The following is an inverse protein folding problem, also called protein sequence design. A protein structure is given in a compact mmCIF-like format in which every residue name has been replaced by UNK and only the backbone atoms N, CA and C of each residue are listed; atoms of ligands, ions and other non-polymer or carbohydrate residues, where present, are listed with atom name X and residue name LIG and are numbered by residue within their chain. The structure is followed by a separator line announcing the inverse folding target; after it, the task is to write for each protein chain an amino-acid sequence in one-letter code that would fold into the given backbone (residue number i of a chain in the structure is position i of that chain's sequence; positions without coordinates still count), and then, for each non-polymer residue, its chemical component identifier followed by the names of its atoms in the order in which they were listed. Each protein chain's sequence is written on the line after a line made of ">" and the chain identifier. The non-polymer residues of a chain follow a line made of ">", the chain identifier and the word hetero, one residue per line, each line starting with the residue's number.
data_IF_312066839897
#
_entry.id   IF_312066839897
#
_cell.length_a   1.000
_cell.length_b   1.000
_cell.length_c   1.000
_cell.angle_alpha   90.00
_cell.angle_beta   90.00
_cell.angle_gamma   90.00
#
_symmetry.space_group_name_H-M   'P 1'
#
loop_
_entity.id
_entity.type
_entity.pdbx_description
1 polymer ?
#
# COMPACT_ATOMS: atom_id res chain seq x y z
N UNK A 1 19.62 -2.53 22.70
CA UNK A 1 18.32 -2.47 21.98
C UNK A 1 17.88 -2.51 20.77
N UNK A 2 16.98 -2.70 20.38
CA UNK A 2 16.34 -2.91 19.09
C UNK A 2 14.98 -1.69 18.80
N UNK A 3 15.17 -0.89 18.10
CA UNK A 3 14.15 -0.20 17.67
C UNK A 3 13.37 -0.54 16.20
N UNK A 4 12.49 0.30 16.22
CA UNK A 4 11.15 0.06 14.59
C UNK A 4 10.20 1.04 14.71
N UNK A 5 10.53 1.99 13.36
CA UNK A 5 9.73 2.71 13.11
C UNK A 5 8.77 2.52 12.23
N UNK A 6 7.37 3.18 12.05
CA UNK A 6 6.09 2.88 10.90
C UNK A 6 6.25 4.13 10.54
N UNK A 7 6.49 4.99 9.91
CA UNK A 7 5.69 6.04 8.81
C UNK A 7 4.37 5.62 7.87
N UNK A 8 3.20 6.09 8.63
CA UNK A 8 2.20 5.44 7.23
C UNK A 8 1.82 6.79 6.47
N UNK A 9 1.73 6.55 5.62
CA UNK A 9 1.60 7.59 4.13
C UNK A 9 -0.08 8.10 3.64
N UNK A 10 -0.43 9.16 3.27
CA UNK A 10 -1.50 8.87 2.59
C UNK A 10 -1.55 9.01 1.29
N UNK A 11 -2.24 8.55 0.58
CA UNK A 11 -2.25 8.79 -1.24
C UNK A 11 -1.51 9.99 -1.63
N UNK A 12 -2.04 11.44 -1.11
CA UNK A 12 -1.84 12.65 -1.49
C UNK A 12 -0.20 12.16 -1.28
N UNK A 13 0.37 12.20 0.03
CA UNK A 13 1.46 12.44 0.41
C UNK A 13 2.44 11.23 -0.62
N UNK A 14 1.95 9.91 -0.99
CA UNK A 14 2.84 9.12 -1.71
C UNK A 14 2.66 9.64 -3.28
N UNK A 15 1.80 10.13 -3.69
CA UNK A 15 1.68 11.23 -4.99
C UNK A 15 2.89 12.10 -5.44
N UNK A 16 2.43 13.32 -4.28
CA UNK A 16 3.51 14.41 -3.89
C UNK A 16 4.77 13.85 -3.92
N UNK A 17 5.43 12.73 -2.94
CA UNK A 17 6.52 12.35 -2.70
C UNK A 17 7.15 12.08 -4.50
N UNK A 18 6.17 10.98 -5.00
CA UNK A 18 7.02 10.44 -6.04
C UNK A 18 7.23 11.77 -7.50
N UNK A 19 6.26 12.37 -7.45
CA UNK A 19 6.00 13.69 -8.61
C UNK A 19 7.43 14.37 -7.86
N UNK A 20 7.26 14.87 -6.80
CA UNK A 20 8.83 15.25 -6.13
C UNK A 20 10.22 15.95 -6.62
N UNK A 21 10.00 13.86 -6.44
CA UNK A 21 11.20 13.07 -6.78
C UNK A 21 11.59 12.92 -8.31
N UNK A 22 10.45 13.01 -8.98
CA UNK A 22 10.65 12.85 -10.97
C UNK A 22 10.80 13.96 -11.22
N UNK A 23 10.70 14.50 -10.95
CA UNK A 23 10.80 16.65 -10.70
C UNK A 23 11.89 17.02 -10.42
N UNK A 24 13.10 16.34 -9.41
CA UNK A 24 14.45 16.28 -9.32
C UNK A 24 15.46 15.92 -10.31
N UNK A 25 14.54 14.03 -10.96
CA UNK A 25 15.75 13.06 -11.10
C UNK A 25 15.31 13.62 -12.82
N UNK A 26 14.83 14.63 -13.23
CA UNK A 26 14.08 14.86 -14.39
C UNK A 26 13.74 13.97 -15.38
N UNK A 27 12.80 13.01 -14.56
CA UNK A 27 12.47 11.73 -15.07
C UNK A 27 10.87 12.38 -15.59
N UNK A 28 10.11 11.92 -17.09
CA UNK A 28 8.81 12.26 -17.36
C UNK A 28 7.77 12.05 -15.92
N UNK A 29 7.26 13.67 -16.23
CA UNK A 29 5.90 13.59 -15.36
C UNK A 29 4.85 13.46 -16.10
N UNK A 30 3.58 12.69 -15.73
CA UNK A 30 2.38 12.55 -16.49
C UNK A 30 1.67 13.76 -16.42
N UNK A 31 1.21 14.18 -17.66
CA UNK A 31 0.81 15.23 -17.77
C UNK A 31 -0.67 14.85 -17.68
N UNK A 32 -2.00 15.54 -16.50
CA UNK A 32 -2.90 15.79 -16.67
C UNK A 32 -2.91 15.30 -15.11
N UNK A 33 -4.13 15.18 -14.52
CA UNK A 33 -4.78 15.03 -13.05
C UNK A 33 -4.37 14.07 -12.31
N UNK A 34 -4.03 13.54 -11.38
CA UNK A 34 -3.86 12.56 -10.85
C UNK A 34 -4.95 11.75 -10.08
N UNK A 35 -5.47 10.98 -10.21
CA UNK A 35 -6.73 10.27 -9.93
C UNK A 35 -6.55 9.02 -8.58
N UNK A 36 -6.57 8.15 -9.05
CA UNK A 36 -6.69 7.41 -7.83
C UNK A 36 -5.22 6.63 -7.72
N UNK A 37 -4.89 5.86 -6.80
CA UNK A 37 -3.62 5.10 -6.29
C UNK A 37 -4.25 4.06 -5.83
N UNK A 38 -3.29 2.63 -6.28
CA UNK A 38 -3.42 1.67 -5.96
C UNK A 38 -2.51 0.66 -5.38
N UNK A 39 -2.48 0.12 -4.57
CA UNK A 39 -0.91 -0.64 -4.13
C UNK A 39 -1.21 -2.15 -4.44
N UNK A 40 -0.11 -3.03 -5.04
CA UNK A 40 -0.66 -4.42 -5.14
C UNK A 40 0.92 -4.82 -4.64
N UNK A 41 0.81 -5.97 -3.57
CA UNK A 41 1.71 -6.96 -3.58
C UNK A 41 2.50 -7.67 -4.52
N UNK A 42 4.01 -7.19 -4.41
CA UNK A 42 5.10 -7.87 -5.40
C UNK A 42 4.82 -9.18 -6.02
N UNK A 43 5.18 -9.81 -6.91
CA UNK A 43 4.58 -11.51 -7.30
C UNK A 43 5.33 -12.16 -5.71
N UNK A 44 5.01 -13.31 -6.48
CA UNK A 44 5.78 -14.19 -5.09
C UNK A 44 6.88 -14.68 -5.21
N UNK A 45 8.22 -14.58 -4.26
CA UNK A 45 9.50 -14.65 -4.78
C UNK A 45 10.07 -13.47 -4.91
N UNK A 46 9.59 -12.48 -5.29
CA UNK A 46 10.04 -10.98 -5.41
C UNK A 46 8.93 -10.01 -4.28
N UNK A 47 9.60 -10.40 -3.14
CA UNK A 47 9.02 -8.97 -2.34
C UNK A 47 8.86 -7.95 -2.13
N UNK A 48 7.79 -7.49 -2.52
CA UNK A 48 8.11 -5.39 -2.76
C UNK A 48 6.75 -5.31 -3.26
N UNK A 49 6.42 -3.56 -2.47
CA UNK A 49 4.90 -3.33 -3.21
C UNK A 49 5.51 -2.36 -3.85
N UNK A 50 4.43 -2.79 -5.32
CA UNK A 50 4.32 -1.63 -6.84
C UNK A 50 2.72 -1.18 -6.56
N UNK A 51 3.54 0.67 -7.28
CA UNK A 51 2.36 1.00 -6.75
C UNK A 51 1.69 1.60 -8.36
N UNK A 52 0.90 2.07 -8.44
CA UNK A 52 0.25 2.28 -9.45
C UNK A 52 -0.81 3.53 -9.15
N UNK A 53 -0.21 4.64 -10.23
CA UNK A 53 -0.33 5.76 -9.95
C UNK A 53 -1.51 6.18 -11.16
N UNK A 54 -2.97 6.37 -11.44
CA UNK A 54 -3.88 6.47 -12.44
C UNK A 54 -3.73 7.89 -12.73
N UNK A 55 -3.83 8.37 -13.88
CA UNK A 55 -3.70 9.94 -14.41
C UNK A 55 -4.80 9.90 -15.31
N UNK A 56 -5.45 10.84 -15.44
CA UNK A 56 -6.97 11.32 -16.50
C UNK A 56 -5.66 12.64 -17.43
N UNK A 57 -5.23 12.59 -18.96
CA UNK A 57 -4.74 13.27 -19.38
C UNK A 57 -5.75 14.43 -19.86
N UNK A 58 -5.31 15.24 -20.09
CA UNK A 58 -5.98 16.40 -20.54
C UNK A 58 -7.22 16.60 -21.86
N UNK A 59 -6.83 15.33 -22.23
CA UNK A 59 -7.37 15.21 -23.86
C UNK A 59 -8.27 13.59 -23.61
N UNK A 60 -8.61 13.35 -21.81
CA UNK A 60 -9.53 12.58 -21.33
C UNK A 60 -9.08 11.17 -21.25
N UNK A 61 -7.56 10.90 -22.26
CA UNK A 61 -7.73 9.58 -21.88
C UNK A 61 -6.61 9.26 -20.35
N UNK A 62 -7.17 8.44 -19.63
CA UNK A 62 -7.20 7.52 -18.90
C UNK A 62 -5.71 6.29 -18.79
N UNK A 63 -4.24 6.96 -18.05
CA UNK A 63 -3.44 6.41 -18.33
C UNK A 63 -2.82 5.91 -17.12
N UNK A 64 -1.62 4.88 -16.49
CA UNK A 64 -1.35 4.35 -15.68
C UNK A 64 0.16 4.17 -15.41
N UNK A 65 0.84 5.16 -14.51
CA UNK A 65 2.27 5.16 -14.16
C UNK A 65 2.50 3.96 -12.94
N UNK A 66 3.09 2.78 -13.55
CA UNK A 66 3.41 1.81 -12.38
C UNK A 66 4.61 2.45 -12.05
N UNK A 67 4.76 2.20 -10.83
CA UNK A 67 6.45 2.49 -9.78
C UNK A 67 6.88 1.45 -9.18
N UNK A 68 8.03 1.01 -9.23
CA UNK A 68 8.88 0.19 -8.70
C UNK A 68 9.05 0.79 -7.19
N UNK A 69 9.26 -0.89 -6.10
CA UNK A 69 9.11 -0.84 -4.76
C UNK A 69 10.62 1.08 -4.75
N UNK A 70 11.50 0.12 -5.03
CA UNK A 70 13.12 1.40 -5.08
C UNK A 70 12.63 2.64 -5.14
N UNK A 71 11.72 2.77 -6.33
CA UNK A 71 11.70 4.39 -6.59
C UNK A 71 10.64 4.94 -5.53
N UNK A 72 9.83 4.32 -5.11
CA UNK A 72 8.89 5.07 -4.04
C UNK A 72 9.34 4.85 -2.42
N UNK A 73 10.67 4.22 -2.22
CA UNK A 73 10.93 4.42 -1.12
C UNK A 73 11.85 5.38 -1.22
N UNK A 74 12.76 5.69 -1.93
CA UNK A 74 13.93 6.65 -2.40
C UNK A 74 12.60 8.01 -2.69
N UNK A 75 11.40 8.07 -2.94
CA UNK A 75 10.22 9.36 -2.85
C UNK A 75 10.30 9.66 -1.43
N UNK A 76 9.89 8.56 -0.73
CA UNK A 76 9.04 8.47 0.47
C UNK A 76 10.28 9.12 1.70
N UNK A 77 11.50 8.70 1.42
CA UNK A 77 13.01 9.40 2.14
C UNK A 77 13.01 10.65 1.70
N UNK A 78 13.20 10.86 0.65
CA UNK A 78 13.18 12.33 0.17
C UNK A 78 12.37 13.83 0.65
N UNK A 79 11.17 12.63 0.98
CA UNK A 79 9.96 13.72 1.20
C UNK A 79 9.95 14.14 2.78
N UNK A 80 10.65 12.69 3.86
CA UNK A 80 10.42 12.63 4.97
C UNK A 80 11.84 13.83 5.33
N UNK A 81 12.74 13.89 4.80
CA UNK A 81 14.04 14.75 4.54
C UNK A 81 13.54 16.12 4.47
N UNK A 82 13.07 16.34 3.56
CA UNK A 82 12.48 17.43 2.99
C UNK A 82 11.50 18.47 4.30
N UNK A 83 11.08 17.63 4.59
CA UNK A 83 9.95 18.15 5.95
C UNK A 83 10.16 17.73 7.20
N UNK A 84 11.65 17.60 7.46
CA UNK A 84 12.65 17.70 8.53
C UNK A 84 12.42 16.77 9.77
N UNK A 85 11.59 15.31 8.78
CA UNK A 85 11.12 14.27 10.05
C UNK A 85 12.75 13.65 10.48
N UNK A 86 12.88 13.28 11.50
CA UNK A 86 14.36 12.74 11.55
C UNK A 86 14.66 11.28 10.97
N UNK A 87 15.17 10.87 10.12
CA UNK A 87 15.39 9.65 9.42
C UNK A 87 16.55 9.06 10.20
N UNK A 88 16.95 7.91 10.99
CA UNK A 88 18.03 7.11 11.33
C UNK A 88 18.92 7.12 10.05
N UNK A 89 20.15 7.41 10.01
CA UNK A 89 21.30 6.95 9.07
C UNK A 89 21.42 5.57 8.78
N UNK A 90 21.54 5.23 9.76
CA UNK A 90 21.95 3.80 10.15
C UNK A 90 20.70 2.84 10.11
N UNK A 91 19.76 2.39 9.52
CA UNK A 91 18.81 1.67 9.43
C UNK A 91 18.43 1.14 8.18
N UNK A 92 17.65 -0.05 8.10
CA UNK A 92 17.12 -0.68 7.40
C UNK A 92 15.75 -0.06 7.03
N UNK A 93 15.53 0.43 5.62
CA UNK A 93 14.14 0.78 5.11
C UNK A 93 13.58 0.26 4.48
N UNK A 94 12.64 0.04 4.36
CA UNK A 94 11.74 -1.16 3.21
C UNK A 94 9.96 -0.54 3.09
N UNK A 95 9.50 -0.73 2.02
CA UNK A 95 7.76 -0.55 1.92
C UNK A 95 6.65 -1.36 2.19
N UNK A 96 5.99 -1.40 3.43
CA UNK A 96 5.19 -2.36 3.32
C UNK A 96 3.88 -2.03 3.05
N UNK A 97 2.19 -2.30 2.63
CA UNK A 97 1.52 -2.58 3.06
C UNK A 97 0.74 -2.79 4.24
N UNK A 98 0.40 -1.63 5.43
CA UNK A 98 -0.34 -2.29 6.70
C UNK A 98 -1.60 -1.18 6.32
N UNK A 99 -2.83 -2.06 6.49
CA UNK A 99 -4.11 -1.63 6.04
C UNK A 99 -4.69 -1.08 4.96
N UNK A 100 -3.81 -1.66 4.04
CA UNK A 100 -4.12 -1.15 2.57
C UNK A 100 -3.28 0.44 2.44
N UNK A 101 -2.48 0.67 3.68
CA UNK A 101 -1.82 2.15 3.23
C UNK A 101 -0.21 1.92 3.55
N UNK A 102 0.44 3.00 2.87
CA UNK A 102 1.55 2.68 2.04
C UNK A 102 2.67 3.31 3.09
N UNK A 103 3.28 2.45 3.89
CA UNK A 103 4.21 2.37 5.34
C UNK A 103 5.69 2.23 4.63
N UNK A 104 6.63 3.37 5.19
CA UNK A 104 7.98 3.26 5.77
C UNK A 104 8.31 2.93 6.84
N UNK A 105 8.50 1.36 6.43
CA UNK A 105 9.09 0.48 7.91
C UNK A 105 10.83 0.69 8.08
N UNK A 106 11.17 1.22 9.38
CA UNK A 106 12.72 2.00 9.79
C UNK A 106 13.22 0.22 10.77
N UNK A 107 13.86 -0.30 10.67
CA UNK A 107 14.41 -1.04 11.52
C UNK A 107 16.37 -0.52 11.57
N UNK A 108 16.67 -0.20 13.30
CA UNK A 108 17.62 -0.45 13.97
C UNK A 108 17.72 -1.43 14.75
N UNK A 109 19.22 -1.78 14.66
CA UNK A 109 20.15 -2.76 15.29
C UNK A 109 19.19 -4.01 15.20
N UNK A 110 18.84 -4.39 13.99
CA UNK A 110 17.82 -5.86 13.61
C UNK A 110 18.73 -6.26 12.87
N UNK A 111 19.22 -8.29 13.46
CA UNK A 111 20.10 -8.76 12.34
C UNK A 111 19.44 -9.64 11.12
N UNK A 112 18.10 -9.38 11.08
CA UNK A 112 17.33 -9.88 10.42
C UNK A 112 16.17 -9.05 9.92
N UNK A 113 15.71 -8.64 8.39
CA UNK A 113 14.97 -8.19 8.30
C UNK A 113 13.39 -8.48 8.94
N UNK A 114 12.50 -7.23 9.60
CA UNK A 114 11.48 -7.80 10.07
C UNK A 114 10.34 -8.33 8.85
N UNK A 115 9.56 -9.29 9.97
CA UNK A 115 8.69 -10.04 8.68
C UNK A 115 7.00 -9.54 9.27
N UNK A 116 6.51 -8.88 8.87
CA UNK A 116 4.75 -8.83 8.89
C UNK A 116 4.13 -10.12 9.19
N UNK A 117 3.61 -10.21 10.23
CA UNK A 117 2.85 -11.35 10.59
C UNK A 117 1.43 -11.15 10.15
N UNK A 118 1.06 -11.43 9.11
CA UNK A 118 -0.65 -11.09 8.67
C UNK A 118 -1.78 -12.13 9.79
N UNK A 119 -2.61 -11.68 10.67
CA UNK A 119 -3.66 -12.56 11.13
C UNK A 119 -4.44 -13.00 10.12
N UNK A 120 -4.79 -14.37 10.18
CA UNK A 120 -5.83 -14.82 9.00
C UNK A 120 -6.41 -14.82 9.75
N UNK A 121 -7.62 -13.48 9.25
CA UNK A 121 -9.34 -13.71 9.67
C UNK A 121 -9.49 -15.19 9.17
N UNK A 122 -9.80 -16.41 9.75
CA UNK A 122 -10.65 -17.15 9.03
C UNK A 122 -11.76 -16.71 8.68
N UNK A 123 -12.03 -17.16 7.74
CA UNK A 123 -13.51 -16.93 7.28
C UNK A 123 -14.37 -17.61 7.64
N UNK A 124 -15.13 -17.81 8.53
CA UNK A 124 -16.23 -18.33 9.38
C UNK A 124 -17.15 -18.68 8.42
N UNK A 125 -17.40 -19.82 7.89
CA UNK A 125 -18.39 -20.13 6.96
C UNK A 125 -19.52 -19.70 7.46
N UNK A 126 -20.67 -19.59 6.54
CA UNK A 126 -21.81 -18.87 7.26
C UNK A 126 -23.16 -20.05 7.48
N UNK A 127 -23.20 -20.37 8.74
CA UNK A 127 -24.08 -20.99 9.27
C UNK A 127 -25.97 -21.76 8.21
N UNK A 128 -24.98 -23.14 8.14
CA UNK A 128 -26.36 -24.11 7.40
C UNK A 128 -27.25 -23.51 7.47
N UNK A 129 -28.28 -23.40 5.89
CA UNK A 129 -29.61 -22.93 6.10
C UNK A 129 -30.67 -23.61 7.12
N UNK A 130 -31.57 -23.11 7.67
CA UNK A 130 -32.50 -23.67 8.29
C UNK A 130 -33.61 -24.79 7.82
N UNK A 131 -33.75 -26.35 8.18
CA UNK A 131 -34.13 -27.00 7.23
C UNK A 131 -35.55 -26.95 7.30
N UNK A 132 -36.37 -27.03 5.94
CA UNK A 132 -37.36 -26.30 5.50
C UNK A 132 -38.56 -26.82 6.64
N UNK A 133 -39.03 -26.15 7.20
CA UNK A 133 -40.65 -26.07 8.45
C UNK A 133 -41.60 -26.94 7.26
N UNK A 134 -41.74 -27.94 7.49
CA UNK A 134 -42.97 -28.47 7.43
C UNK A 134 -44.46 -27.87 7.17
N UNK A 135 -45.06 -27.43 6.53
CA UNK A 135 -46.32 -26.95 6.52
C UNK A 135 -47.41 -28.03 6.50
N UNK A 136 -48.23 -27.66 8.10
CA UNK A 136 -49.08 -28.87 8.89
C UNK A 136 -50.33 -28.63 7.75
N UNK A 137 -50.57 -29.85 7.55
CA UNK A 137 -52.00 -30.19 6.29
C UNK A 137 -53.23 -29.75 6.80
N UNK A 138 -53.53 -28.68 6.60
CA UNK A 138 -55.22 -28.63 6.95
C UNK A 138 -56.45 -29.52 6.92
N UNK A 139 -56.72 -30.22 8.10
CA UNK A 139 -57.73 -31.37 7.97
C UNK A 139 -58.92 -29.95 7.87
N UNK A 140 -59.57 -30.67 6.60
CA UNK A 140 -60.96 -30.25 6.55
C UNK A 140 -61.95 -31.37 7.31
N UNK A 141 -62.35 -30.93 8.26
CA UNK A 141 -64.13 -31.64 8.19
C UNK A 141 -65.05 -31.45 7.01
#
# INVERSE_FOLDING_TARGET
>A
MKELRCLVFTDQEVVKAVLDRRRRMKEPLPSGTVGKVTYRPGQPGGGGVETLIQVTGDEGDDRSMTLHESEVAAALVSYCMGRKIPLPVESDKMIHLINGALTLMITMNFKKPPRLVEDRVEATEPPPAPPPVPRKAASRR
#
